data_IF_486567569028
#
_entry.id   IF_486567569028
#
_cell.length_a   1.000
_cell.length_b   1.000
_cell.length_c   1.000
_cell.angle_alpha   90.00
_cell.angle_beta   90.00
_cell.angle_gamma   90.00
#
_symmetry.space_group_name_H-M   'P 1'
#
loop_
_entity.id
_entity.type
_entity.pdbx_description
1 polymer ?
2 branched ?
3 non-polymer ?
4 water ?
#
# COMPACT_ATOMS: atom_id res chain seq x y z
N UNK A 1 -0.90 10.36 -16.82
CA UNK A 1 -1.68 9.37 -16.01
C UNK A 1 -1.15 7.96 -16.22
N UNK A 2 -1.16 7.16 -15.16
CA UNK A 2 -0.74 5.76 -15.26
C UNK A 2 -1.95 4.84 -15.39
N UNK A 3 -1.75 3.69 -16.02
CA UNK A 3 -2.78 2.67 -16.11
C UNK A 3 -2.80 1.86 -14.82
N UNK A 4 -4.00 1.62 -14.31
CA UNK A 4 -4.22 0.75 -13.17
C UNK A 4 -4.89 -0.54 -13.65
N UNK A 5 -4.44 -1.71 -13.16
CA UNK A 5 -3.38 -1.90 -12.17
C UNK A 5 -2.01 -1.53 -12.70
N UNK A 6 -1.14 -1.07 -11.81
CA UNK A 6 0.18 -0.60 -12.17
C UNK A 6 1.20 -1.42 -11.39
N UNK A 7 2.21 -1.93 -12.10
CA UNK A 7 3.34 -2.60 -11.46
C UNK A 7 4.58 -1.73 -11.42
N UNK A 8 5.06 -1.48 -10.21
CA UNK A 8 6.31 -0.79 -10.00
C UNK A 8 7.34 -1.81 -9.53
N UNK A 9 8.32 -2.11 -10.39
CA UNK A 9 9.46 -2.93 -9.96
C UNK A 9 10.23 -2.27 -8.84
N UNK A 10 10.61 -3.08 -7.86
CA UNK A 10 11.46 -2.66 -6.76
C UNK A 10 12.76 -3.47 -6.82
N UNK A 11 13.77 -2.94 -7.54
CA UNK A 11 14.92 -3.77 -7.92
C UNK A 11 15.77 -4.20 -6.71
N UNK A 12 15.89 -5.51 -6.50
CA UNK A 12 16.67 -6.00 -5.38
C UNK A 12 15.84 -5.90 -4.13
N UNK A 13 14.53 -5.73 -4.30
CA UNK A 13 13.60 -5.71 -3.16
C UNK A 13 13.61 -4.40 -2.40
N UNK A 14 13.02 -4.40 -1.21
CA UNK A 14 13.05 -3.24 -0.35
C UNK A 14 14.12 -3.34 0.73
N UNK A 15 14.36 -2.22 1.39
CA UNK A 15 15.45 -2.08 2.36
C UNK A 15 15.11 -0.87 3.22
N UNK A 16 15.56 -0.85 4.49
CA UNK A 16 15.30 0.35 5.28
C UNK A 16 15.86 1.61 4.62
N UNK A 17 15.11 2.71 4.76
CA UNK A 17 15.41 4.04 4.20
C UNK A 17 14.92 4.18 2.75
N UNK A 18 14.24 3.15 2.25
CA UNK A 18 13.60 3.24 0.94
C UNK A 18 12.22 3.86 1.09
N UNK A 19 11.98 4.95 0.36
CA UNK A 19 10.71 5.66 0.44
C UNK A 19 9.96 5.57 -0.87
N UNK A 20 8.74 5.06 -0.79
CA UNK A 20 7.89 4.88 -1.95
C UNK A 20 6.77 5.91 -1.86
N UNK A 21 6.57 6.64 -2.95
CA UNK A 21 5.57 7.70 -2.99
C UNK A 21 4.57 7.46 -4.12
N UNK A 22 3.29 7.43 -3.75
CA UNK A 22 2.19 7.21 -4.69
C UNK A 22 1.29 8.44 -4.67
N UNK A 23 1.10 9.06 -5.84
CA UNK A 23 0.15 10.16 -5.99
C UNK A 23 -1.01 9.79 -6.92
N UNK A 24 -2.22 10.13 -6.50
CA UNK A 24 -3.39 9.85 -7.31
C UNK A 24 -4.60 10.59 -6.81
N UNK A 25 -5.75 10.28 -7.39
CA UNK A 25 -7.03 10.84 -6.93
C UNK A 25 -8.03 9.71 -6.82
N UNK A 26 -8.78 9.69 -5.73
CA UNK A 26 -9.77 8.64 -5.55
C UNK A 26 -10.94 8.92 -6.48
N UNK A 27 -11.43 7.89 -7.16
CA UNK A 27 -12.58 8.07 -8.05
C UNK A 27 -13.84 8.40 -7.24
N UNK A 28 -14.82 9.07 -7.86
CA UNK A 28 -16.07 9.22 -7.14
C UNK A 28 -16.68 7.84 -6.89
N UNK A 29 -17.33 7.65 -5.75
CA UNK A 29 -17.98 6.37 -5.49
C UNK A 29 -17.00 5.17 -5.50
N UNK A 30 -15.73 5.43 -5.18
CA UNK A 30 -14.76 4.34 -5.02
C UNK A 30 -15.23 3.28 -4.02
N UNK A 31 -14.82 2.04 -4.27
CA UNK A 31 -15.03 0.94 -3.33
C UNK A 31 -13.75 0.53 -2.60
N UNK A 32 -12.64 0.47 -3.32
CA UNK A 32 -11.39 -0.03 -2.73
C UNK A 32 -10.16 0.57 -3.37
N UNK A 33 -9.07 0.56 -2.61
CA UNK A 33 -7.73 0.77 -3.14
C UNK A 33 -6.87 -0.38 -2.60
N UNK A 34 -5.88 -0.85 -3.37
CA UNK A 34 -4.93 -1.82 -2.83
C UNK A 34 -3.51 -1.50 -3.26
N UNK A 35 -2.60 -1.43 -2.29
CA UNK A 35 -1.17 -1.55 -2.56
C UNK A 35 -0.72 -2.93 -2.12
N UNK A 36 -0.09 -3.65 -3.05
CA UNK A 36 0.41 -4.99 -2.79
C UNK A 36 1.93 -5.08 -3.02
N UNK A 37 2.68 -5.09 -1.93
CA UNK A 37 4.10 -5.34 -1.96
C UNK A 37 4.35 -6.86 -2.05
N UNK A 38 4.84 -7.30 -3.21
CA UNK A 38 4.83 -8.71 -3.56
C UNK A 38 6.22 -9.34 -3.50
N UNK A 39 6.28 -10.54 -2.94
CA UNK A 39 7.46 -11.40 -3.03
C UNK A 39 7.06 -12.62 -3.85
N UNK A 40 7.38 -12.60 -5.14
CA UNK A 40 6.79 -13.56 -6.06
C UNK A 40 5.27 -13.51 -5.96
N UNK A 41 4.66 -14.67 -5.76
CA UNK A 41 3.20 -14.76 -5.63
C UNK A 41 2.68 -14.34 -4.25
N UNK A 42 3.57 -14.31 -3.27
CA UNK A 42 3.18 -13.85 -1.94
C UNK A 42 3.02 -12.33 -1.91
N UNK A 43 2.17 -11.87 -1.00
CA UNK A 43 2.04 -10.44 -0.73
C UNK A 43 2.56 -10.17 0.66
N UNK A 44 3.74 -9.57 0.73
CA UNK A 44 4.39 -9.30 2.02
C UNK A 44 3.61 -8.26 2.80
N UNK A 45 3.10 -7.26 2.10
CA UNK A 45 2.33 -6.18 2.72
C UNK A 45 1.23 -5.74 1.75
N UNK A 46 0.00 -6.04 2.16
CA UNK A 46 -1.25 -5.63 1.51
C UNK A 46 -1.85 -4.49 2.33
N UNK A 47 -2.01 -3.34 1.68
CA UNK A 47 -2.60 -2.13 2.26
C UNK A 47 -3.87 -1.80 1.48
N UNK A 48 -5.02 -1.93 2.13
CA UNK A 48 -6.30 -2.05 1.43
C UNK A 48 -7.36 -1.15 2.08
N UNK A 49 -7.39 0.13 1.70
CA UNK A 49 -8.52 0.97 2.05
C UNK A 49 -9.82 0.48 1.44
N UNK A 50 -10.82 0.27 2.29
CA UNK A 50 -12.17 -0.11 1.88
C UNK A 50 -13.17 0.99 2.21
N UNK A 51 -13.90 1.46 1.20
CA UNK A 51 -14.74 2.66 1.34
C UNK A 51 -16.17 2.32 1.80
N UNK A 52 -16.58 1.06 1.62
CA UNK A 52 -17.89 0.60 2.11
C UNK A 52 -17.83 -0.87 2.51
N UNK A 53 -17.36 -1.11 3.73
CA UNK A 53 -17.48 -2.41 4.36
C UNK A 53 -18.51 -2.29 5.47
N UNK A 54 -19.70 -2.85 5.23
CA UNK A 54 -20.82 -2.68 6.16
C UNK A 54 -21.06 -1.19 6.43
N UNK A 55 -20.97 -0.40 5.37
CA UNK A 55 -21.23 1.04 5.40
C UNK A 55 -20.27 1.81 6.30
N UNK A 56 -19.09 1.24 6.49
CA UNK A 56 -18.02 1.90 7.22
C UNK A 56 -16.78 1.94 6.33
N UNK A 57 -15.86 2.83 6.68
CA UNK A 57 -14.60 2.97 5.95
C UNK A 57 -13.49 2.49 6.86
N UNK A 58 -12.65 1.59 6.34
CA UNK A 58 -11.61 0.96 7.13
C UNK A 58 -10.45 0.60 6.23
N UNK A 59 -9.24 0.66 6.78
CA UNK A 59 -8.07 0.15 6.09
C UNK A 59 -7.73 -1.23 6.64
N UNK A 60 -7.65 -2.19 5.74
CA UNK A 60 -7.23 -3.54 6.07
C UNK A 60 -5.80 -3.78 5.59
N UNK A 61 -4.95 -4.25 6.49
CA UNK A 61 -3.60 -4.68 6.12
C UNK A 61 -3.38 -6.16 6.43
N UNK A 62 -2.65 -6.84 5.56
CA UNK A 62 -2.42 -8.27 5.75
C UNK A 62 -1.25 -8.75 4.91
N UNK A 63 -0.98 -10.05 5.02
CA UNK A 63 0.08 -10.73 4.29
C UNK A 63 -0.54 -12.01 3.72
N UNK A 64 -0.17 -12.32 2.48
CA UNK A 64 -0.60 -13.52 1.76
C UNK A 64 0.61 -14.41 1.54
N UNK A 65 0.57 -15.61 2.12
CA UNK A 65 1.65 -16.58 2.04
C UNK A 65 1.11 -17.88 1.47
N UNK A 66 1.71 -18.34 0.37
CA UNK A 66 1.26 -19.58 -0.27
C UNK A 66 -0.26 -19.54 -0.52
N UNK A 67 -0.75 -18.39 -0.97
CA UNK A 67 -2.17 -18.19 -1.26
C UNK A 67 -3.12 -18.24 -0.06
N UNK A 68 -2.59 -18.11 1.15
CA UNK A 68 -3.40 -17.95 2.35
C UNK A 68 -3.23 -16.58 3.01
N UNK A 69 -4.33 -15.86 3.20
CA UNK A 69 -4.32 -14.61 3.96
C UNK A 69 -4.13 -14.85 5.45
N UNK A 70 -3.31 -14.02 6.07
CA UNK A 70 -3.05 -14.13 7.51
C UNK A 70 -4.08 -13.41 8.35
N UNK A 71 -3.67 -13.04 9.55
CA UNK A 71 -4.54 -12.29 10.46
C UNK A 71 -4.52 -10.81 10.09
N UNK A 72 -5.68 -10.26 9.78
CA UNK A 72 -5.77 -8.84 9.38
C UNK A 72 -5.39 -7.89 10.52
N UNK A 73 -4.75 -6.79 10.15
CA UNK A 73 -4.61 -5.63 11.03
C UNK A 73 -5.45 -4.48 10.52
N UNK A 74 -6.33 -3.97 11.38
CA UNK A 74 -7.32 -2.99 10.95
C UNK A 74 -7.17 -1.65 11.64
N UNK A 75 -7.33 -0.60 10.84
CA UNK A 75 -7.18 0.79 11.26
C UNK A 75 -8.40 1.57 10.79
N UNK A 76 -9.12 2.13 11.75
CA UNK A 76 -10.33 2.89 11.47
C UNK A 76 -10.06 4.37 11.14
N UNK A 77 -8.87 4.87 11.46
CA UNK A 77 -8.49 6.18 10.94
C UNK A 77 -8.39 6.04 9.43
N UNK A 78 -9.11 6.90 8.71
CA UNK A 78 -9.34 6.74 7.28
C UNK A 78 -9.22 8.08 6.58
N UNK A 79 -8.02 8.41 6.08
CA UNK A 79 -7.79 9.77 5.59
C UNK A 79 -8.21 10.01 4.13
N UNK A 80 -8.57 8.95 3.42
CA UNK A 80 -8.96 9.07 2.02
C UNK A 80 -10.39 9.58 1.89
N UNK A 81 -10.68 10.29 0.81
CA UNK A 81 -12.04 10.74 0.52
C UNK A 81 -12.33 10.55 -0.97
N UNK A 82 -13.49 9.98 -1.28
CA UNK A 82 -13.90 9.79 -2.67
C UNK A 82 -13.83 11.12 -3.40
N UNK A 83 -13.27 11.08 -4.60
CA UNK A 83 -13.14 12.26 -5.42
C UNK A 83 -11.89 13.09 -5.23
N UNK A 84 -11.09 12.80 -4.20
CA UNK A 84 -10.04 13.75 -3.77
C UNK A 84 -8.64 13.22 -4.02
N UNK A 85 -7.72 14.12 -4.38
CA UNK A 85 -6.29 13.78 -4.48
C UNK A 85 -5.65 13.36 -3.17
N UNK A 86 -4.76 12.38 -3.26
CA UNK A 86 -4.04 11.88 -2.10
C UNK A 86 -2.56 11.69 -2.42
N UNK A 87 -1.76 11.60 -1.36
CA UNK A 87 -0.37 11.12 -1.45
C UNK A 87 -0.18 10.04 -0.39
N UNK A 88 0.33 8.88 -0.81
CA UNK A 88 0.70 7.81 0.11
C UNK A 88 2.23 7.70 0.10
N UNK A 89 2.83 7.75 1.29
CA UNK A 89 4.25 7.53 1.42
C UNK A 89 4.43 6.29 2.26
N UNK A 90 5.15 5.32 1.71
CA UNK A 90 5.51 4.11 2.46
C UNK A 90 7.03 4.13 2.68
N UNK A 91 7.44 4.25 3.93
CA UNK A 91 8.84 4.28 4.26
C UNK A 91 9.19 2.95 4.88
N UNK A 92 10.15 2.26 4.28
CA UNK A 92 10.62 1.00 4.83
C UNK A 92 11.57 1.26 6.00
N UNK A 93 11.24 0.70 7.15
CA UNK A 93 12.10 0.81 8.33
C UNK A 93 12.54 -0.61 8.76
N UNK A 94 13.46 -0.70 9.73
CA UNK A 94 13.98 -2.04 9.99
C UNK A 94 12.96 -3.06 10.47
N UNK A 95 11.93 -2.64 11.21
CA UNK A 95 10.97 -3.60 11.75
C UNK A 95 9.57 -3.52 11.12
N UNK A 96 9.30 -2.47 10.35
CA UNK A 96 7.96 -2.25 9.78
C UNK A 96 8.01 -1.43 8.49
N UNK A 97 6.93 -1.52 7.73
CA UNK A 97 6.55 -0.47 6.79
C UNK A 97 5.81 0.64 7.54
N UNK A 98 6.24 1.88 7.32
CA UNK A 98 5.58 3.03 7.93
C UNK A 98 4.84 3.83 6.86
N UNK A 99 3.53 3.99 7.05
CA UNK A 99 2.67 4.64 6.05
C UNK A 99 2.17 6.01 6.55
N UNK A 100 2.40 7.03 5.73
CA UNK A 100 1.78 8.34 5.89
C UNK A 100 0.93 8.69 4.69
N UNK A 101 -0.20 9.33 4.96
CA UNK A 101 -1.06 9.81 3.88
C UNK A 101 -1.21 11.33 4.03
N UNK A 102 -1.01 12.04 2.93
CA UNK A 102 -1.10 13.50 2.91
C UNK A 102 -0.24 14.15 4.01
N UNK A 103 0.94 13.56 4.21
CA UNK A 103 1.98 14.03 5.12
C UNK A 103 1.65 13.80 6.59
N UNK A 104 0.61 13.02 6.87
CA UNK A 104 0.28 12.65 8.24
C UNK A 104 0.45 11.16 8.44
N UNK A 105 1.19 10.80 9.49
CA UNK A 105 1.35 9.41 9.86
C UNK A 105 0.02 8.71 10.02
N UNK A 106 -0.06 7.52 9.44
CA UNK A 106 -1.29 6.74 9.45
C UNK A 106 -1.11 5.44 10.22
N UNK A 107 -0.18 4.59 9.78
CA UNK A 107 0.01 3.30 10.44
C UNK A 107 1.38 2.70 10.18
N UNK A 108 1.71 1.68 10.97
CA UNK A 108 2.87 0.85 10.68
C UNK A 108 2.46 -0.62 10.61
N UNK A 109 3.21 -1.39 9.84
CA UNK A 109 2.94 -2.81 9.65
C UNK A 109 4.23 -3.59 9.86
N UNK A 110 4.32 -4.36 10.94
CA UNK A 110 5.52 -5.11 11.21
C UNK A 110 5.84 -6.12 10.11
N UNK A 111 7.12 -6.28 9.80
CA UNK A 111 7.54 -7.25 8.79
C UNK A 111 7.24 -8.68 9.22
N UNK A 112 6.38 -9.34 8.44
CA UNK A 112 6.13 -10.76 8.59
C UNK A 112 7.01 -11.54 7.62
N UNK A 113 7.13 -11.02 6.41
CA UNK A 113 8.07 -11.53 5.42
C UNK A 113 9.45 -10.93 5.73
N UNK A 114 10.42 -11.81 5.92
CA UNK A 114 11.72 -11.44 6.47
C UNK A 114 12.72 -11.10 5.36
N UNK A 115 12.51 -11.69 4.18
CA UNK A 115 13.40 -11.46 3.03
C UNK A 115 13.01 -10.19 2.28
N UNK A 116 13.32 -9.05 2.88
CA UNK A 116 12.98 -7.76 2.29
C UNK A 116 13.53 -7.62 0.87
N UNK A 117 14.73 -8.15 0.65
CA UNK A 117 15.37 -8.03 -0.65
C UNK A 117 14.75 -8.92 -1.73
N UNK A 118 13.71 -9.67 -1.37
CA UNK A 118 12.92 -10.40 -2.36
C UNK A 118 11.53 -9.80 -2.62
N UNK A 119 11.20 -8.71 -1.92
CA UNK A 119 9.92 -8.03 -2.10
C UNK A 119 10.09 -7.04 -3.25
N UNK A 120 9.96 -7.54 -4.47
CA UNK A 120 10.57 -6.89 -5.62
C UNK A 120 9.55 -6.26 -6.59
N UNK A 121 8.29 -6.24 -6.19
CA UNK A 121 7.26 -5.55 -6.96
C UNK A 121 6.27 -4.83 -6.04
N UNK A 122 5.77 -3.71 -6.52
CA UNK A 122 4.58 -3.09 -5.92
C UNK A 122 3.48 -3.01 -6.95
N UNK A 123 2.38 -3.68 -6.66
CA UNK A 123 1.15 -3.56 -7.42
C UNK A 123 0.24 -2.51 -6.83
N UNK A 124 -0.20 -1.60 -7.68
CA UNK A 124 -1.16 -0.59 -7.29
C UNK A 124 -2.46 -0.78 -8.06
N UNK A 125 -3.55 -0.99 -7.33
CA UNK A 125 -4.82 -1.34 -7.96
C UNK A 125 -5.98 -0.65 -7.26
N UNK A 126 -7.14 -0.66 -7.91
CA UNK A 126 -8.36 -0.16 -7.29
C UNK A 126 -8.87 1.11 -7.93
N UNK A 127 -9.73 1.80 -7.19
CA UNK A 127 -10.62 2.78 -7.79
C UNK A 127 -10.00 4.17 -7.71
N UNK A 128 -8.91 4.35 -8.45
CA UNK A 128 -8.15 5.60 -8.45
C UNK A 128 -7.75 5.99 -9.86
N UNK A 129 -7.54 7.29 -10.03
CA UNK A 129 -6.74 7.80 -11.12
C UNK A 129 -5.31 7.95 -10.58
N UNK A 130 -4.40 7.17 -11.15
CA UNK A 130 -3.03 7.10 -10.66
C UNK A 130 -2.15 8.06 -11.44
N UNK A 131 -1.53 9.00 -10.72
CA UNK A 131 -0.73 10.07 -11.34
C UNK A 131 0.75 9.70 -11.38
N UNK A 132 1.27 9.15 -10.29
CA UNK A 132 2.69 8.83 -10.23
C UNK A 132 2.96 7.78 -9.15
N UNK A 133 3.99 6.97 -9.39
CA UNK A 133 4.46 5.97 -8.43
C UNK A 133 5.97 5.87 -8.56
N UNK A 134 6.69 6.16 -7.49
CA UNK A 134 8.15 6.20 -7.57
C UNK A 134 8.76 5.89 -6.21
N UNK A 135 10.09 5.77 -6.19
CA UNK A 135 10.79 5.52 -4.93
C UNK A 135 12.08 6.33 -4.92
N UNK A 136 12.57 6.56 -3.73
CA UNK A 136 13.88 7.16 -3.55
C UNK A 136 14.48 6.63 -2.26
N UNK A 137 15.80 6.72 -2.15
CA UNK A 137 16.49 6.34 -0.92
C UNK A 137 16.70 7.61 -0.12
N UNK A 138 16.25 7.63 1.14
CA UNK A 138 16.46 8.79 2.00
C UNK A 138 17.49 8.50 3.11
X LIG B 1 -12.70 -10.95 5.90
X LIG B 1 -12.31 -10.17 4.67
X LIG B 1 -11.53 -11.07 3.71
X LIG B 1 -12.28 -12.39 3.46
X LIG B 1 -11.41 -13.29 2.57
X LIG B 1 -13.44 -12.19 5.47
X LIG B 1 -13.84 -12.91 6.63
X LIG B 1 -13.57 -10.14 6.72
X LIG B 1 -11.50 -9.04 5.05
X LIG B 1 -11.43 -10.40 2.46
X LIG B 1 -12.55 -13.04 4.72
X LIG B 1 -10.53 -13.93 3.50
X LIG B 2 -10.13 -10.52 1.92
X LIG B 2 -10.20 -9.94 0.51
X LIG B 2 -8.83 -9.84 -0.12
X LIG B 2 -7.88 -9.11 0.82
X LIG B 2 -7.89 -9.78 2.21
X LIG B 2 -6.91 -9.11 3.17
X LIG B 2 -10.98 -10.80 -0.32
X LIG B 2 -9.02 -9.14 -1.35
X LIG B 2 -8.22 -7.73 0.91
X LIG B 2 -9.24 -9.78 2.77
X LIG B 2 -7.15 -9.77 4.43
X LIG B 3 -8.17 -9.55 -2.43
X LIG B 3 -8.91 -9.37 -3.78
X LIG B 3 -8.00 -9.76 -4.93
X LIG B 3 -6.72 -8.96 -4.86
X LIG B 3 -6.09 -9.13 -3.47
X LIG B 3 -4.82 -8.31 -3.27
X LIG B 3 -11.31 -9.64 -3.43
X LIG B 3 -12.49 -10.61 -3.44
X LIG B 3 -10.13 -10.18 -3.76
X LIG B 3 -8.67 -9.41 -6.14
X LIG B 3 -5.82 -9.43 -5.86
X LIG B 3 -7.01 -8.72 -2.45
X LIG B 3 -5.08 -6.94 -3.63
X LIG B 3 -11.47 -8.45 -3.12
X LIG B 4 -8.42 -10.34 -7.21
X LIG B 4 -9.55 -10.16 -8.21
X LIG B 4 -9.29 -11.03 -9.43
X LIG B 4 -7.95 -10.63 -10.02
X LIG B 4 -6.86 -10.86 -8.99
X LIG B 4 -5.54 -10.47 -9.63
X LIG B 4 -10.79 -10.50 -7.60
X LIG B 4 -10.31 -10.82 -10.41
X LIG B 4 -7.99 -9.24 -10.36
X LIG B 4 -7.14 -10.04 -7.83
X LIG B 4 -4.64 -10.32 -8.53
X LIG C 1 10.63 -14.58 4.38
#
# INVERSE_FOLDING_TARGET
MLIVPYNLPLPGGVVPRMLITILGTVKPNANRIALDFQRGNDVAFHFNPRFNENNRRVIVCNTLLDNNWGREERQSVFPFESGKPFKIQVLVEPDHFKVAVNDAHLLQYNHRVKKLNEISKLGISGDIDLTSASYTMI
BGC C2 C3 C4 C5 C6 C1 O1 O2 O3 O4 O5 O6
GAL C1 C2 C3 C4 C5 C6 O2 O3 O4 O5 O6
NAG C1 C2 C3 C4 C5 C6 C7 C8 N2 O3 O4 O5 O6 O7
GAL C1 C2 C3 C4 C5 C6 O2 O3 O4 O5 O6
CL CL
#
